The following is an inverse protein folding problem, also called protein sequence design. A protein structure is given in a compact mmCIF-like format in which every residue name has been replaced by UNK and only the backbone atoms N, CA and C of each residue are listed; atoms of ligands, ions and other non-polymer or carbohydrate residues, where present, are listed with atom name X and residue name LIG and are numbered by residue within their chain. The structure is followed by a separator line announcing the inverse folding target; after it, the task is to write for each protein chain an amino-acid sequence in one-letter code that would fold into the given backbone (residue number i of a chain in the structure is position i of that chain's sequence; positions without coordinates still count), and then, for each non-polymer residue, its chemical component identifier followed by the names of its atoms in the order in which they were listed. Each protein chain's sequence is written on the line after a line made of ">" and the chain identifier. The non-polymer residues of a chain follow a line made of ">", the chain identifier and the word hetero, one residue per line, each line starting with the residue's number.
data_IF_023245792021
#
_entry.id   IF_023245792021
#
_cell.length_a   1.000
_cell.length_b   1.000
_cell.length_c   1.000
_cell.angle_alpha   90.00
_cell.angle_beta   90.00
_cell.angle_gamma   90.00
#
_symmetry.space_group_name_H-M   'P 1'
#
loop_
_entity.id
_entity.type
_entity.pdbx_description
1 polymer ?
#
# COMPACT_ATOMS: atom_id res chain seq x y z
N UNK A 1 -14.82 -12.93 14.09
CA UNK A 1 -14.01 -12.32 12.65
C UNK A 1 -13.77 -13.11 12.26
N UNK A 2 -13.75 -14.32 11.67
CA UNK A 2 -13.87 -15.65 10.64
C UNK A 2 -15.01 -15.16 9.80
N UNK A 3 -16.71 -14.65 10.96
CA UNK A 3 -17.97 -14.56 10.27
C UNK A 3 -17.67 -13.95 9.70
N UNK A 4 -16.84 -12.55 9.41
CA UNK A 4 -16.93 -11.56 8.52
C UNK A 4 -16.54 -11.60 7.54
N UNK A 5 -15.44 -13.03 7.06
CA UNK A 5 -14.86 -13.23 5.79
C UNK A 5 -15.72 -14.28 5.28
N UNK A 6 -16.95 -14.63 6.30
CA UNK A 6 -17.79 -15.49 5.73
C UNK A 6 -19.21 -15.25 5.27
N UNK A 7 -18.93 -14.01 6.12
CA UNK A 7 -20.18 -13.24 5.26
C UNK A 7 -20.23 -12.02 4.31
N UNK A 8 -18.74 -11.97 3.41
CA UNK A 8 -18.88 -11.06 2.50
C UNK A 8 -18.31 -12.11 1.23
N UNK A 9 -19.20 -12.46 0.49
CA UNK A 9 -18.73 -13.15 -0.77
C UNK A 9 -18.00 -12.47 -1.51
N UNK A 10 -17.21 -12.57 -2.59
CA UNK A 10 -16.29 -12.15 -3.38
C UNK A 10 -15.46 -11.34 -2.97
N UNK A 11 -15.34 -10.35 -4.13
CA UNK A 11 -14.15 -9.36 -3.66
C UNK A 11 -14.77 -8.25 -2.48
N UNK A 12 -13.99 -7.93 -1.84
CA UNK A 12 -14.05 -7.03 -1.22
C UNK A 12 -13.56 -5.66 -0.16
N UNK A 13 -13.51 -4.72 0.34
CA UNK A 13 -12.32 -4.02 0.87
C UNK A 13 -13.04 -3.42 1.97
N UNK A 14 -12.10 -2.81 2.73
CA UNK A 14 -12.22 -2.04 4.18
C UNK A 14 -10.88 -0.96 3.76
N UNK A 15 -11.81 0.48 4.13
CA UNK A 15 -10.80 1.31 3.71
C UNK A 15 -11.18 2.62 4.50
N UNK A 16 -10.29 3.49 5.29
CA UNK A 16 -10.22 4.26 6.15
C UNK A 16 -8.93 4.39 7.44
N UNK A 17 -9.52 5.26 8.43
CA UNK A 17 -8.06 5.64 9.37
C UNK A 17 -8.33 4.28 10.42
N UNK A 18 -7.93 3.71 10.83
CA UNK A 18 -7.65 2.65 11.61
C UNK A 18 -6.72 3.02 12.62
N UNK A 19 -6.52 4.03 12.70
CA UNK A 19 -5.40 4.29 14.18
C UNK A 19 -4.37 3.66 14.18
N UNK A 20 -3.82 2.70 13.36
CA UNK A 20 -3.19 1.53 13.86
C UNK A 20 -2.02 1.01 12.43
N UNK A 21 -0.73 1.06 13.12
CA UNK A 21 0.17 1.01 11.44
C UNK A 21 0.25 -0.77 11.17
N UNK A 22 0.61 -0.98 9.98
CA UNK A 22 1.10 -2.22 9.60
C UNK A 22 2.57 -2.80 9.21
N UNK A 23 3.31 -2.04 9.52
CA UNK A 23 4.98 -1.36 9.56
C UNK A 23 5.30 -0.76 10.46
N UNK A 24 7.00 -1.12 10.95
CA UNK A 24 7.70 -0.45 11.38
C UNK A 24 7.67 1.37 10.81
N UNK A 25 7.96 1.24 9.06
CA UNK A 25 8.38 2.08 8.12
C UNK A 25 7.05 3.21 8.38
N UNK A 26 5.46 2.51 8.69
CA UNK A 26 4.73 3.51 8.44
C UNK A 26 4.86 4.68 9.32
N UNK A 27 5.43 4.74 10.28
CA UNK A 27 6.02 5.64 11.36
C UNK A 27 7.29 6.33 11.06
N UNK A 28 7.59 7.62 11.02
CA UNK A 28 9.00 8.48 10.81
C UNK A 28 9.90 8.25 12.26
N UNK A 29 9.68 7.39 12.72
CA UNK A 29 10.41 7.62 13.78
C UNK A 29 10.48 6.46 14.83
N UNK A 30 10.89 5.43 15.95
CA UNK A 30 11.34 4.51 16.79
C UNK A 30 10.21 4.69 17.26
N UNK A 31 8.88 5.52 17.98
CA UNK A 31 8.41 4.94 18.86
C UNK A 31 6.90 4.41 18.48
N UNK A 32 7.09 2.85 18.45
CA UNK A 32 6.39 2.23 18.06
C UNK A 32 5.82 0.90 18.91
N UNK A 33 4.52 1.33 18.92
CA UNK A 33 3.61 0.47 19.91
C UNK A 33 3.50 -1.14 19.01
N UNK A 34 4.46 -1.83 19.50
CA UNK A 34 5.23 -3.48 18.49
C UNK A 34 3.93 -4.44 19.08
N UNK A 35 3.15 -4.16 20.11
CA UNK A 35 2.00 -4.89 20.46
C UNK A 35 0.71 -5.25 19.62
N UNK A 36 0.65 -3.75 19.38
CA UNK A 36 -0.54 -3.04 18.88
C UNK A 36 -0.38 -3.56 17.13
N UNK A 37 0.81 -3.08 16.85
CA UNK A 37 1.60 -3.66 15.23
C UNK A 37 0.78 -5.23 15.52
N UNK A 38 1.95 -5.88 15.97
CA UNK A 38 1.31 -7.55 15.50
C UNK A 38 0.30 -7.91 16.21
N UNK A 39 -1.03 -7.31 16.48
CA UNK A 39 -2.38 -7.35 16.98
C UNK A 39 -3.31 -7.24 15.27
N UNK A 40 -3.00 -6.30 14.81
CA UNK A 40 -3.25 -5.88 13.75
C UNK A 40 -3.09 -6.33 12.58
N UNK A 41 -1.30 -6.67 12.55
CA UNK A 41 -1.38 -8.15 11.59
C UNK A 41 -1.66 -9.04 11.61
N UNK A 42 -1.65 -9.88 12.89
CA UNK A 42 -2.59 -10.70 13.12
C UNK A 42 -4.14 -10.92 12.54
N UNK A 43 -5.12 -9.67 12.37
CA UNK A 43 -6.06 -9.30 12.43
C UNK A 43 -6.07 -9.79 10.90
N UNK A 44 -5.30 -8.51 10.17
CA UNK A 44 -5.62 -8.61 8.79
C UNK A 44 -4.99 -10.04 8.01
N UNK A 45 -4.01 -10.65 8.74
CA UNK A 45 -4.02 -12.14 8.14
C UNK A 45 -4.96 -13.13 8.33
N UNK A 46 -5.35 -13.04 9.73
CA UNK A 46 -7.03 -14.05 10.05
C UNK A 46 -8.24 -13.89 9.05
N UNK A 47 -7.61 -12.70 8.25
CA UNK A 47 -9.08 -12.24 8.05
C UNK A 47 -8.62 -12.08 6.32
N UNK A 48 -7.56 -12.77 6.15
CA UNK A 48 -6.94 -12.86 4.47
C UNK A 48 -7.18 -11.52 3.67
N UNK A 49 -6.75 -10.54 4.47
CA UNK A 49 -6.25 -9.22 3.40
C UNK A 49 -5.45 -8.64 2.95
N UNK A 50 -4.88 -7.72 1.98
CA UNK A 50 -3.50 -7.62 1.50
C UNK A 50 -4.15 -5.88 1.91
N UNK A 51 -3.22 -5.23 2.67
CA UNK A 51 -2.81 -3.96 2.42
C UNK A 51 -2.58 -3.38 1.01
N UNK A 52 -3.41 -2.76 0.25
CA UNK A 52 -2.85 -2.00 -1.56
C UNK A 52 -1.93 -1.14 -0.68
N UNK A 53 -0.86 -0.72 -1.59
CA UNK A 53 0.40 0.32 -1.69
C UNK A 53 -0.41 1.38 -2.00
N UNK A 54 -0.01 2.52 -1.11
CA UNK A 54 0.15 3.66 -1.14
C UNK A 54 1.29 4.88 -2.15
N UNK A 55 0.51 4.88 -3.10
CA UNK A 55 1.39 5.71 -4.11
C UNK A 55 1.34 7.16 -3.77
N UNK A 56 2.39 7.62 -4.15
CA UNK A 56 2.85 9.83 -4.29
C UNK A 56 3.22 10.06 -2.90
N UNK A 57 3.13 9.06 -1.73
CA UNK A 57 3.25 9.50 -0.28
C UNK A 57 3.21 8.40 0.31
N UNK A 58 4.45 8.24 1.85
CA UNK A 58 3.97 7.20 2.57
C UNK A 58 3.20 7.05 3.92
N UNK A 59 3.04 8.51 4.17
CA UNK A 59 1.69 8.61 5.41
C UNK A 59 0.65 9.16 4.92
N UNK A 60 -0.29 9.48 6.02
CA UNK A 60 -1.37 9.70 5.89
C UNK A 60 -1.83 10.56 6.65
N UNK A 61 -1.23 10.74 7.60
CA UNK A 61 -1.18 11.71 9.11
C UNK A 61 -0.06 12.39 9.42
N UNK A 62 -0.18 13.96 9.98
CA UNK A 62 0.96 14.42 10.04
C UNK A 62 0.32 15.22 11.60
N UNK A 63 1.59 15.22 12.76
CA UNK A 63 0.71 15.96 13.64
C UNK A 63 1.21 17.66 13.30
N UNK A 64 1.59 17.98 12.28
CA UNK A 64 1.69 19.33 11.56
C UNK A 64 2.67 20.18 12.55
N UNK A 65 3.33 19.77 13.41
CA UNK A 65 4.94 20.41 14.07
C UNK A 65 6.02 20.64 13.12
N UNK A 66 6.56 21.60 13.28
CA UNK A 66 8.08 22.11 12.43
C UNK A 66 9.16 20.63 12.00
N UNK A 67 8.92 19.99 12.85
CA UNK A 67 9.43 18.60 12.99
C UNK A 67 8.44 17.86 12.96
N UNK A 68 7.63 17.35 12.10
CA UNK A 68 6.46 16.41 11.93
C UNK A 68 6.66 14.80 12.14
N UNK A 69 6.04 14.51 13.17
CA UNK A 69 5.81 12.97 13.20
C UNK A 69 4.70 12.71 11.87
N UNK A 70 5.05 11.75 11.26
CA UNK A 70 4.13 11.61 10.14
C UNK A 70 3.88 10.08 10.35
N UNK A 71 2.89 9.83 10.02
CA UNK A 71 2.22 8.19 10.01
C UNK A 71 1.13 7.28 9.27
N UNK A 72 1.31 6.14 8.51
CA UNK A 72 0.38 6.21 7.67
C UNK A 72 -1.02 5.23 8.77
N UNK A 73 -2.04 5.91 9.03
CA UNK A 73 -2.38 5.36 9.85
C UNK A 73 -4.38 5.41 8.83
N UNK A 74 -4.19 5.20 7.46
CA UNK A 74 -5.42 5.20 6.83
C UNK A 74 -4.90 3.98 5.35
N UNK A 75 -5.45 3.23 5.69
CA UNK A 75 -5.15 1.81 4.81
C UNK A 75 -6.43 1.59 4.05
N UNK A 76 -6.39 0.59 3.15
CA UNK A 76 -6.95 0.08 1.94
C UNK A 76 -6.91 -1.38 2.23
N UNK A 77 -7.12 -2.23 2.82
CA UNK A 77 -7.44 -3.80 2.89
C UNK A 77 -8.63 -4.49 1.91
N UNK A 78 -7.69 -5.29 1.05
CA UNK A 78 -8.65 -5.64 0.45
C UNK A 78 -8.57 -7.48 0.67
N UNK A 79 -9.79 -8.12 0.18
CA UNK A 79 -9.53 -9.58 -0.34
C UNK A 79 -9.11 -9.94 -1.24
N UNK A 80 -8.14 -11.33 -1.25
CA UNK A 80 -7.29 -11.65 -2.04
C UNK A 80 -7.80 -11.98 -3.55
N UNK A 81 -9.43 -12.01 -3.60
CA UNK A 81 -10.20 -11.36 -4.94
C UNK A 81 -9.90 -10.84 -5.29
N UNK A 82 -9.51 -9.46 -4.48
CA UNK A 82 -9.94 -8.00 -5.36
C UNK A 82 -8.83 -7.62 -6.50
N UNK A 83 -8.03 -8.44 -6.28
CA UNK A 83 -6.85 -7.85 -7.21
C UNK A 83 -7.22 -8.71 -8.88
N UNK A 84 -8.10 -10.20 -8.70
CA UNK A 84 -8.20 -10.80 -9.52
C UNK A 84 -9.54 -9.84 -10.38
N UNK A 85 -10.32 -9.20 -10.03
CA UNK A 85 -11.12 -8.22 -10.01
C UNK A 85 -11.23 -7.23 -10.83
N UNK A 86 -9.94 -6.55 -9.65
CA UNK A 86 -9.81 -5.09 -10.56
C UNK A 86 -7.87 -5.44 -10.41
N UNK A 87 -7.52 -5.93 -11.14
CA UNK A 87 -5.81 -6.05 -11.56
C UNK A 87 -5.14 -4.87 -11.92
N UNK A 88 -5.72 -3.78 -12.28
CA UNK A 88 -5.17 -2.27 -12.52
C UNK A 88 -5.45 -1.61 -11.58
N UNK A 89 -6.05 -1.72 -9.93
CA UNK A 89 -6.41 -0.84 -9.21
C UNK A 89 -5.24 -0.21 -8.70
N UNK A 90 -5.06 0.97 -7.91
CA UNK A 90 -4.11 1.59 -7.61
C UNK A 90 -5.09 2.68 -5.89
N UNK A 91 -4.25 3.45 -5.24
CA UNK A 91 -4.10 3.67 -4.16
C UNK A 91 -3.48 4.98 -4.17
N UNK A 92 -3.61 6.21 -4.25
CA UNK A 92 -2.81 7.06 -4.13
C UNK A 92 -3.35 7.78 -2.53
N UNK A 93 -2.58 8.72 -1.79
CA UNK A 93 -2.69 9.77 -1.44
C UNK A 93 -2.93 11.28 -2.04
N UNK A 94 -3.92 11.77 -1.55
CA UNK A 94 -3.62 13.80 -2.11
C UNK A 94 -3.60 14.21 -0.98
N UNK A 95 -2.99 15.89 -1.68
CA UNK A 95 -3.02 16.81 -0.75
C UNK A 95 -4.30 17.39 0.13
N UNK A 96 -3.70 17.67 0.88
CA UNK A 96 -5.08 18.42 1.95
C UNK A 96 -4.22 19.58 2.68
N UNK A 97 -5.11 20.48 2.76
CA UNK A 97 -4.43 21.75 3.88
C UNK A 97 -5.39 21.77 4.90
N UNK A 98 -6.11 21.20 5.31
CA UNK A 98 -7.63 21.27 5.70
C UNK A 98 -7.59 20.43 6.67
N UNK A 99 -6.59 19.15 6.98
CA UNK A 99 -6.55 18.09 7.71
C UNK A 99 -5.65 17.54 8.01
N UNK A 100 -5.02 17.25 9.06
CA UNK A 100 -3.58 16.49 9.93
C UNK A 100 -3.74 14.90 9.06
N UNK A 101 -4.86 14.18 8.33
CA UNK A 101 -5.29 13.44 7.31
C UNK A 101 -5.11 13.82 5.52
N UNK A 102 -4.65 13.02 4.96
CA UNK A 102 -4.74 12.90 3.48
C UNK A 102 -5.93 12.15 3.11
N UNK A 103 -6.43 12.35 2.20
CA UNK A 103 -7.41 12.08 0.94
C UNK A 103 -6.53 10.77 0.48
N UNK A 104 -7.77 10.06 0.91
CA UNK A 104 -7.21 8.08 0.37
C UNK A 104 -8.06 8.31 -1.51
N UNK A 105 -7.27 8.32 -2.31
CA UNK A 105 -7.82 7.79 -3.65
C UNK A 105 -7.61 6.57 -4.32
N UNK A 106 -8.65 5.82 -4.06
CA UNK A 106 -8.66 4.78 -4.57
C UNK A 106 -9.44 4.61 -6.26
N UNK A 107 -8.75 4.22 -7.00
CA UNK A 107 -9.16 3.89 -8.57
C UNK A 107 -9.31 2.23 -8.83
N UNK A 108 -10.07 2.16 -9.18
CA UNK A 108 -10.31 0.46 -9.09
C UNK A 108 -10.44 -0.03 -10.91
N UNK A 109 -10.79 1.17 -12.04
CA UNK A 109 -10.42 0.96 -13.05
C UNK A 109 -9.60 2.19 -13.79
N UNK A 110 -8.29 1.77 -13.41
CA UNK A 110 -7.12 2.56 -13.94
C UNK A 110 -7.50 2.26 -15.28
N UNK A 111 -7.46 3.45 -16.18
CA UNK A 111 -6.39 3.08 -17.74
C UNK A 111 -5.28 2.77 -17.78
N UNK A 112 -4.84 1.45 -17.26
CA UNK A 112 -3.28 1.47 -16.94
C UNK A 112 -3.34 0.73 -18.71
N UNK A 113 -2.39 1.92 -19.03
CA UNK A 113 -1.74 1.98 -21.07
C UNK A 113 -0.17 2.33 -20.04
N UNK A 114 0.17 1.69 -19.74
CA UNK A 114 1.75 1.33 -19.19
C UNK A 114 2.19 2.00 -20.91
N UNK A 115 3.26 3.69 -20.46
CA UNK A 115 4.22 3.48 -21.54
C UNK A 115 5.03 2.18 -21.14
N UNK A 116 5.36 1.06 -21.95
CA UNK A 116 6.65 0.17 -21.81
C UNK A 116 7.40 1.18 -21.87
N UNK A 117 8.39 1.55 -21.13
CA UNK A 117 9.65 1.76 -21.12
C UNK A 117 10.25 0.59 -21.19
N UNK A 118 10.35 0.31 -22.31
CA UNK A 118 12.12 0.06 -22.44
C UNK A 118 13.23 0.26 -21.50
N UNK A 119 13.54 -0.03 -20.49
CA UNK A 119 14.66 0.58 -20.36
C UNK A 119 16.17 -0.85 -20.29
N UNK A 120 17.34 -0.34 -20.87
CA UNK A 120 18.19 -1.20 -21.42
C UNK A 120 19.35 0.13 -20.86
N UNK A 121 20.26 -1.20 -19.73
CA UNK A 121 21.04 -0.57 -19.12
C UNK A 121 22.14 -1.13 -20.02
N UNK A 122 22.92 0.31 -20.66
CA UNK A 122 24.38 0.06 -21.38
C UNK A 122 25.44 -0.80 -20.01
N UNK A 123 25.26 -0.72 -19.45
CA UNK A 123 25.92 -1.61 -18.24
C UNK A 123 26.19 -3.19 -18.65
N UNK A 124 24.86 -3.76 -18.97
CA UNK A 124 24.89 -5.24 -19.61
C UNK A 124 25.55 -6.04 -20.69
N UNK A 125 25.82 -5.07 -21.82
CA UNK A 125 26.66 -5.29 -22.97
C UNK A 125 28.00 -5.09 -22.42
N UNK A 126 28.90 -4.99 -21.43
CA UNK A 126 29.79 -5.14 -20.52
C UNK A 126 29.73 -6.75 -19.70
N UNK A 127 28.90 -7.37 -19.49
CA UNK A 127 28.89 -8.42 -18.57
C UNK A 127 29.52 -9.32 -19.44
N UNK A 128 29.91 -10.42 -19.17
CA UNK A 128 30.96 -11.51 -19.36
C UNK A 128 29.68 -12.30 -19.78
N UNK A 129 30.02 -13.08 -21.13
CA UNK A 129 28.58 -13.84 -21.55
C UNK A 129 27.33 -13.22 -22.12
N UNK A 130 27.34 -12.24 -22.03
CA UNK A 130 26.43 -11.56 -22.46
C UNK A 130 25.72 -11.57 -23.98
N UNK A 131 27.58 -11.90 -24.82
CA UNK A 131 26.56 -12.09 -26.23
C UNK A 131 26.20 -13.73 -26.44
N UNK A 132 26.41 -14.42 -25.80
CA UNK A 132 25.80 -15.47 -25.56
C UNK A 132 24.58 -16.08 -25.25
N UNK A 133 23.83 -15.32 -24.45
CA UNK A 133 22.42 -15.44 -23.68
C UNK A 133 21.57 -14.46 -24.49
N UNK A 134 22.23 -13.97 -26.05
CA UNK A 134 20.67 -12.47 -26.85
C UNK A 134 20.77 -13.51 -27.96
N UNK A 135 21.60 -15.19 -28.13
CA UNK A 135 20.93 -15.56 -29.45
C UNK A 135 20.05 -16.53 -29.19
#
# INVERSE_FOLDING_TARGET
>A
MEAIRDACPGAWLIIGDFNLILEESNKNNARINRRNLRNFRHTVAMLELLDLHLHARSYTWSNEQDSPILIKLDHALVSVDWEEQFPNCFLQALSSDASDHCPLLLCTSAAYHPKLHFHFDCFWLKLEGYKDAIT
#
